data_IF_318262416491
#
_entry.id   IF_318262416491
#
_cell.length_a   1.000
_cell.length_b   1.000
_cell.length_c   1.000
_cell.angle_alpha   90.00
_cell.angle_beta   90.00
_cell.angle_gamma   90.00
#
_symmetry.space_group_name_H-M   'P 1'
#
loop_
_entity.id
_entity.type
_entity.pdbx_description
1 polymer ?
#
# COMPACT_ATOMS: atom_id res chain seq x y z
N UNK A 1 5.58 15.34 -23.31
CA UNK A 1 5.09 15.43 -21.75
C UNK A 1 5.31 16.47 -21.21
N UNK A 2 3.96 16.98 -20.34
CA UNK A 2 3.62 18.33 -19.85
C UNK A 2 4.67 18.06 -18.44
N UNK A 3 4.85 19.80 -17.94
CA UNK A 3 5.90 19.78 -16.62
C UNK A 3 4.86 19.49 -15.80
N UNK A 4 3.72 19.25 -15.43
CA UNK A 4 2.56 18.78 -14.25
C UNK A 4 3.01 17.67 -14.23
N UNK A 5 2.82 16.95 -15.09
CA UNK A 5 2.82 15.52 -15.34
C UNK A 5 3.71 14.79 -14.39
N UNK A 6 5.23 15.26 -14.78
CA UNK A 6 6.93 14.98 -14.97
C UNK A 6 6.88 15.38 -13.18
N UNK A 7 5.92 16.66 -12.65
CA UNK A 7 6.43 16.90 -11.22
C UNK A 7 5.89 15.98 -10.49
N UNK A 8 4.38 15.79 -10.88
CA UNK A 8 3.42 15.12 -9.83
C UNK A 8 3.74 13.61 -9.76
N UNK A 9 4.33 12.61 -10.96
CA UNK A 9 4.19 11.10 -11.02
C UNK A 9 5.90 11.02 -11.06
N UNK A 10 6.77 11.60 -11.32
CA UNK A 10 8.45 11.78 -11.33
C UNK A 10 9.12 12.38 -10.25
N UNK A 11 8.90 13.46 -9.84
CA UNK A 11 9.60 14.40 -8.78
C UNK A 11 8.92 14.18 -7.81
N UNK A 12 7.83 14.29 -7.41
CA UNK A 12 6.77 14.24 -6.17
C UNK A 12 7.51 12.57 -5.21
N UNK A 13 7.28 11.78 -6.20
CA UNK A 13 7.09 10.21 -5.01
C UNK A 13 9.20 10.53 -4.55
N UNK A 14 9.34 10.93 -5.69
CA UNK A 14 11.47 10.52 -4.91
C UNK A 14 11.24 11.34 -3.67
N UNK A 15 10.72 13.08 -3.81
CA UNK A 15 10.89 13.83 -2.79
C UNK A 15 9.76 13.05 -1.64
N UNK A 16 8.80 12.37 -1.57
CA UNK A 16 8.25 12.02 -0.85
C UNK A 16 9.42 10.82 0.26
N UNK A 17 9.51 10.16 -0.87
CA UNK A 17 10.58 8.96 -0.05
C UNK A 17 11.71 9.24 0.48
N UNK A 18 12.65 10.43 0.13
CA UNK A 18 13.82 11.10 0.76
C UNK A 18 13.45 11.39 2.25
N UNK A 19 12.40 12.51 2.09
CA UNK A 19 11.82 12.85 3.18
C UNK A 19 11.32 11.96 4.43
N UNK A 20 10.54 11.10 4.11
CA UNK A 20 10.67 9.82 4.88
C UNK A 20 11.61 9.19 5.36
N UNK A 21 12.50 8.89 4.52
CA UNK A 21 13.66 8.42 5.45
C UNK A 21 14.49 8.72 5.59
N UNK A 22 14.55 9.93 5.44
CA UNK A 22 16.39 11.16 5.82
C UNK A 22 15.04 11.82 7.63
N UNK A 23 13.85 12.06 7.25
CA UNK A 23 13.18 12.54 8.47
C UNK A 23 12.86 11.26 9.30
N UNK A 24 12.65 10.40 9.24
CA UNK A 24 12.54 9.07 9.80
C UNK A 24 13.93 9.25 10.67
N UNK A 25 15.00 8.82 9.91
CA UNK A 25 16.72 8.88 10.65
C UNK A 25 16.94 9.67 11.67
N UNK A 26 16.17 11.32 11.03
CA UNK A 26 17.04 12.24 12.09
C UNK A 26 15.75 12.86 12.95
N UNK A 27 14.71 12.32 13.33
CA UNK A 27 13.73 11.68 14.38
C UNK A 27 14.27 10.80 15.47
N UNK A 28 14.65 9.80 14.96
CA UNK A 28 15.27 8.55 16.15
C UNK A 28 16.36 9.07 16.32
N UNK A 29 17.34 10.22 15.40
CA UNK A 29 18.71 10.39 16.25
C UNK A 29 18.55 11.43 17.55
N UNK A 30 17.79 12.70 17.11
CA UNK A 30 17.11 13.78 17.87
C UNK A 30 16.71 13.48 18.89
N UNK A 31 14.87 12.52 18.68
CA UNK A 31 14.32 13.00 19.61
C UNK A 31 14.05 11.42 20.13
N UNK A 32 14.70 10.16 20.47
CA UNK A 32 15.08 8.70 20.81
C UNK A 32 13.48 8.66 21.61
N UNK A 33 13.72 9.33 22.75
CA UNK A 33 12.97 8.91 24.00
C UNK A 33 11.21 9.75 23.88
N UNK A 34 11.04 10.39 23.12
CA UNK A 34 9.68 10.54 22.35
C UNK A 34 8.84 9.45 21.47
N UNK A 35 9.90 8.84 20.83
CA UNK A 35 9.50 7.37 20.00
C UNK A 35 8.57 6.53 20.36
N UNK A 36 7.15 6.75 20.78
CA UNK A 36 6.38 6.06 21.41
C UNK A 36 4.69 6.24 20.71
N UNK A 37 3.60 5.38 20.61
CA UNK A 37 2.47 5.28 20.07
C UNK A 37 1.46 5.93 20.80
N UNK A 38 2.21 7.29 21.71
CA UNK A 38 1.23 8.15 22.75
C UNK A 38 -0.19 7.45 23.06
N UNK A 39 -0.65 6.23 23.39
CA UNK A 39 -1.61 5.75 23.17
C UNK A 39 -2.86 6.43 24.39
N UNK A 40 -3.87 6.97 23.36
CA UNK A 40 -4.96 8.14 24.09
C UNK A 40 -5.69 6.78 24.70
N UNK A 41 -5.56 5.18 24.65
CA UNK A 41 -6.53 4.18 25.38
C UNK A 41 -6.98 4.39 26.74
N UNK A 42 -5.94 5.54 27.56
CA UNK A 42 -5.77 5.70 29.02
C UNK A 42 -6.73 6.20 29.33
N UNK A 43 -7.28 7.25 28.43
CA UNK A 43 -8.19 8.24 28.97
C UNK A 43 -9.46 7.33 28.09
N UNK A 44 -10.33 6.77 27.54
CA UNK A 44 -11.42 6.62 26.54
C UNK A 44 -11.22 4.76 26.52
N UNK A 45 -11.35 3.46 27.30
CA UNK A 45 -11.20 2.73 27.24
C UNK A 45 -12.21 1.53 26.19
N UNK A 46 -13.53 1.51 26.43
CA UNK A 46 -14.59 0.99 25.91
C UNK A 46 -15.10 1.03 24.46
N UNK A 47 -15.19 2.33 24.19
CA UNK A 47 -15.60 2.64 22.64
C UNK A 47 -14.14 2.15 21.87
N UNK A 48 -12.77 3.07 22.02
CA UNK A 48 -11.83 3.21 21.18
C UNK A 48 -11.27 1.37 21.09
N UNK A 49 -11.61 0.46 21.79
CA UNK A 49 -10.91 -0.53 21.51
C UNK A 49 -11.22 -0.96 20.08
N UNK A 50 -12.24 -1.26 20.19
CA UNK A 50 -13.41 -1.62 19.09
C UNK A 50 -12.77 -1.37 17.73
N UNK A 51 -13.25 0.09 17.68
CA UNK A 51 -12.39 0.96 16.57
C UNK A 51 -11.21 0.90 16.39
N UNK A 52 -10.28 0.68 16.65
CA UNK A 52 -8.54 0.86 17.12
C UNK A 52 -8.70 -0.75 16.84
N UNK A 53 -8.98 -1.44 16.91
CA UNK A 53 -8.37 -3.46 16.31
C UNK A 53 -9.03 -3.10 14.71
N UNK A 54 -10.45 -2.63 14.58
CA UNK A 54 -10.65 -2.93 13.34
C UNK A 54 -9.98 -2.37 12.27
N UNK A 55 -9.50 -0.84 13.09
CA UNK A 55 -8.51 0.34 12.00
C UNK A 55 -7.56 -0.59 11.53
N UNK A 56 -6.55 -1.16 13.08
CA UNK A 56 -5.21 -1.65 12.80
C UNK A 56 -5.46 -2.71 12.10
N UNK A 57 -5.85 -3.67 12.11
CA UNK A 57 -6.45 -5.33 10.95
C UNK A 57 -6.78 -4.14 9.28
N UNK A 58 -7.56 -3.77 9.27
CA UNK A 58 -7.77 -3.16 8.23
C UNK A 58 -6.57 -2.37 7.42
N UNK A 59 -5.84 -1.46 8.11
CA UNK A 59 -4.92 -1.30 7.87
C UNK A 59 -3.60 -1.95 7.46
N UNK A 60 -3.56 -3.10 8.29
CA UNK A 60 -2.00 -4.21 7.93
C UNK A 60 -2.65 -4.87 6.46
N UNK A 61 -4.02 -5.29 6.57
CA UNK A 61 -4.11 -6.37 5.35
C UNK A 61 -4.25 -5.21 4.31
N UNK A 62 -4.64 -4.13 4.06
CA UNK A 62 -4.28 -2.65 3.00
C UNK A 62 -2.87 -2.47 2.98
N UNK A 63 -2.69 -1.83 4.07
CA UNK A 63 -0.79 -2.19 3.65
C UNK A 63 -0.21 -3.44 2.92
N UNK A 64 -0.31 -4.70 3.62
CA UNK A 64 0.18 -6.10 3.04
C UNK A 64 -0.50 -6.80 1.36
N UNK A 65 -1.47 -5.91 1.22
CA UNK A 65 -2.16 -5.74 -0.04
C UNK A 65 -1.23 -5.15 -1.16
N UNK A 66 -1.56 -3.64 -1.15
CA UNK A 66 -0.63 -2.93 -1.56
C UNK A 66 1.14 -3.09 -2.13
N UNK A 67 1.80 -3.36 -0.51
CA UNK A 67 2.91 -3.53 -1.00
C UNK A 67 3.15 -5.11 -1.66
N UNK A 68 1.89 -5.85 -1.08
CA UNK A 68 2.35 -6.99 -2.10
C UNK A 68 2.11 -7.10 -3.59
N UNK A 69 0.72 -6.42 -4.17
CA UNK A 69 1.06 -6.39 -5.49
C UNK A 69 1.83 -5.26 -6.26
N UNK A 70 2.60 -4.34 -5.43
CA UNK A 70 3.67 -3.45 -6.06
C UNK A 70 4.88 -3.82 -6.22
N UNK A 71 5.07 -3.99 -4.74
CA UNK A 71 6.54 -4.77 -4.24
C UNK A 71 6.66 -6.22 -5.04
N UNK A 72 5.79 -7.43 -5.20
CA UNK A 72 6.34 -8.31 -5.72
C UNK A 72 6.13 -8.62 -7.24
N UNK A 73 7.29 -9.16 -7.48
CA UNK A 73 7.38 -9.57 -9.00
C UNK A 73 6.53 -10.21 -9.12
N UNK A 74 5.94 -10.10 -10.70
CA UNK A 74 5.24 -11.21 -10.93
C UNK A 74 6.06 -13.05 -11.18
N UNK A 75 7.06 -12.90 -11.26
CA UNK A 75 7.42 -14.10 -11.28
C UNK A 75 6.89 -14.94 -9.59
N UNK A 76 7.60 -14.05 -8.90
CA UNK A 76 6.48 -14.81 -7.59
C UNK A 76 5.08 -15.82 -7.37
N UNK A 77 4.64 -14.30 -8.25
CA UNK A 77 2.91 -14.90 -8.37
C UNK A 77 3.05 -16.05 -9.58
N UNK A 78 3.64 -16.02 -10.39
CA UNK A 78 3.45 -16.99 -11.08
C UNK A 78 3.85 -18.43 -10.91
N UNK A 79 4.57 -18.59 -9.51
CA UNK A 79 5.18 -19.95 -8.67
C UNK A 79 4.14 -20.14 -7.80
N UNK A 80 3.83 -19.22 -7.41
CA UNK A 80 2.46 -19.91 -6.59
C UNK A 80 0.96 -20.61 -7.44
N UNK A 81 0.70 -19.98 -8.75
CA UNK A 81 -0.04 -20.44 -9.33
C UNK A 81 -1.19 -19.49 -9.54
N UNK A 82 -0.32 -17.89 -9.63
CA UNK A 82 -1.56 -16.74 -10.15
C UNK A 82 -1.07 -16.89 -11.35
N UNK A 83 -0.84 -17.66 -12.31
CA UNK A 83 -0.54 -16.93 -13.65
C UNK A 83 -1.28 -15.83 -14.49
N UNK A 84 -1.07 -15.29 -15.15
CA UNK A 84 -2.14 -14.02 -15.69
C UNK A 84 -2.77 -15.11 -16.67
N UNK A 85 -2.70 -16.25 -17.22
CA UNK A 85 -3.78 -16.88 -17.97
C UNK A 85 -4.85 -17.62 -17.40
N UNK A 86 -4.96 -17.32 -15.83
CA UNK A 86 -5.89 -17.53 -14.93
C UNK A 86 -6.72 -16.13 -15.52
N UNK A 87 -6.38 -14.83 -15.90
CA UNK A 87 -7.29 -13.66 -16.02
C UNK A 87 -7.57 -13.96 -17.03
N UNK A 88 -6.71 -14.44 -18.29
CA UNK A 88 -7.08 -13.99 -19.21
C UNK A 88 -8.37 -14.93 -19.64
N UNK A 89 -8.05 -16.56 -19.54
CA UNK A 89 -9.41 -16.84 -19.46
C UNK A 89 -10.60 -16.97 -18.71
N UNK A 90 -10.70 -15.92 -17.66
CA UNK A 90 -11.60 -15.81 -16.73
C UNK A 90 -12.11 -14.63 -17.87
N UNK A 91 -11.73 -13.68 -18.40
CA UNK A 91 -11.95 -12.45 -19.33
C UNK A 91 -12.47 -13.36 -20.50
N UNK A 92 -11.82 -13.89 -21.34
CA UNK A 92 -12.13 -14.70 -22.62
C UNK A 92 -13.86 -15.66 -22.37
N UNK A 93 -13.95 -16.43 -21.14
CA UNK A 93 -15.26 -16.42 -20.78
C UNK A 93 -16.52 -16.47 -20.65
N UNK A 94 -16.06 -14.37 -20.46
CA UNK A 94 -17.19 -13.43 -20.12
C UNK A 94 -16.94 -12.99 -21.30
N UNK A 95 -16.37 -12.85 -22.12
CA UNK A 95 -16.04 -12.09 -23.85
C UNK A 95 -17.23 -13.05 -24.43
N UNK A 96 -18.28 -13.18 -24.48
CA UNK A 96 -19.29 -13.60 -25.85
C UNK A 96 -18.85 -12.80 -27.09
N UNK A 97 -18.44 -13.14 -28.09
CA UNK A 97 -18.09 -13.01 -29.31
C UNK A 97 -18.81 -11.89 -30.04
N UNK A 98 -18.07 -11.10 -29.53
CA UNK A 98 -18.30 -9.66 -31.07
C UNK A 98 -18.39 -9.80 -31.90
N UNK A 99 -19.46 -10.18 -33.13
CA UNK A 99 -19.48 -9.93 -34.26
C UNK A 99 -18.36 -8.50 -34.74
N UNK A 100 -17.63 -8.65 -35.23
CA UNK A 100 -16.48 -7.57 -36.44
C UNK A 100 -17.60 -7.65 -37.16
N UNK A 101 -18.12 -6.32 -37.49
CA UNK A 101 -18.19 -5.59 -39.23
C UNK A 101 -17.12 -5.98 -40.16
#
# INVERSE_FOLDING_TARGET
MDLVYELIFTVFPYLCLTVFVLGHAYRYVTDRYKWNARSSEFLEKKSLFWGAILFHIGIILTFVGHAGGLLIPQTYYDLFGITGDMHLSIAAQRAAPVPRP
#
